data_IF_318459806163
#
_entry.id   IF_318459806163
#
_cell.length_a   1.000
_cell.length_b   1.000
_cell.length_c   1.000
_cell.angle_alpha   90.00
_cell.angle_beta   90.00
_cell.angle_gamma   90.00
#
_symmetry.space_group_name_H-M   'P 1'
#
loop_
_entity.id
_entity.type
_entity.pdbx_description
1 polymer ?
#
# COMPACT_ATOMS: atom_id res chain seq x y z
N UNK A 1 -14.13 -11.47 -14.73
CA UNK A 1 -12.83 -11.33 -15.65
C UNK A 1 -11.64 -10.83 -14.09
N UNK A 2 -10.51 -11.07 -14.24
CA UNK A 2 -9.76 -10.69 -13.98
C UNK A 2 -9.89 -8.98 -13.37
N UNK A 3 -9.42 -8.11 -12.61
CA UNK A 3 -9.69 -6.96 -11.81
C UNK A 3 -8.30 -6.12 -12.30
N UNK A 4 -8.08 -5.01 -13.03
CA UNK A 4 -7.19 -3.99 -13.89
C UNK A 4 -5.60 -4.28 -12.78
N UNK A 5 -4.67 -4.01 -13.13
CA UNK A 5 -3.52 -4.53 -12.18
C UNK A 5 -2.73 -2.79 -11.82
N UNK A 6 -3.42 -2.29 -12.64
CA UNK A 6 -2.88 -0.56 -13.16
C UNK A 6 -4.14 0.66 -12.65
N UNK A 7 -3.37 1.84 -12.14
CA UNK A 7 -4.31 2.33 -12.13
C UNK A 7 -3.84 3.78 -12.01
N UNK A 8 -4.61 5.30 -11.39
CA UNK A 8 -4.21 6.28 -11.28
C UNK A 8 -4.16 6.68 -9.57
N UNK A 9 -2.97 7.11 -8.60
CA UNK A 9 -3.41 7.54 -7.54
C UNK A 9 -4.30 8.75 -7.31
N UNK A 10 -5.37 8.12 -6.46
CA UNK A 10 -6.69 9.10 -6.58
C UNK A 10 -6.01 9.87 -5.39
N UNK A 11 -5.80 9.30 -4.39
CA UNK A 11 -5.56 10.04 -3.17
C UNK A 11 -4.05 9.38 -2.52
N UNK A 12 -3.67 10.01 -1.27
CA UNK A 12 -2.72 8.92 -0.55
C UNK A 12 -2.75 10.00 0.78
N UNK A 13 -2.10 9.19 1.81
CA UNK A 13 -1.44 9.82 3.39
C UNK A 13 -0.66 8.73 3.41
N UNK A 14 0.37 9.81 4.83
CA UNK A 14 1.04 8.61 5.19
C UNK A 14 0.88 8.23 6.62
N UNK A 15 0.99 7.80 7.76
CA UNK A 15 1.28 7.30 8.63
C UNK A 15 2.46 7.45 9.05
N UNK A 16 2.70 8.50 10.27
CA UNK A 16 3.90 8.87 11.54
C UNK A 16 3.82 8.87 12.93
N UNK A 17 2.44 7.56 12.94
CA UNK A 17 2.59 7.25 14.64
C UNK A 17 2.06 5.49 14.07
N UNK A 18 2.36 4.60 14.98
CA UNK A 18 2.27 2.98 15.26
C UNK A 18 0.53 3.18 14.78
N UNK A 19 -0.01 2.23 14.20
CA UNK A 19 -0.89 1.73 14.71
C UNK A 19 -1.76 1.38 15.82
N UNK A 20 -2.96 1.63 16.14
CA UNK A 20 -3.26 0.82 17.28
C UNK A 20 -3.36 -0.78 17.09
N UNK A 21 -3.17 -1.51 18.61
CA UNK A 21 -3.24 -2.85 18.01
C UNK A 21 -5.10 -2.89 17.92
N UNK A 22 -5.54 -4.29 17.08
CA UNK A 22 -4.38 -5.40 16.88
C UNK A 22 -3.92 -5.18 14.93
N UNK A 23 -3.74 -4.23 14.80
CA UNK A 23 -3.00 -4.03 13.68
C UNK A 23 -1.25 -3.84 13.97
N UNK A 24 -0.71 -4.68 12.86
CA UNK A 24 0.59 -5.20 12.98
C UNK A 24 1.50 -4.00 12.85
N UNK A 25 2.37 -3.61 14.15
CA UNK A 25 3.01 -2.55 13.29
C UNK A 25 5.22 -3.46 13.74
N UNK A 26 6.08 -2.72 13.17
CA UNK A 26 7.20 -2.96 13.58
C UNK A 26 7.59 -2.49 14.85
N UNK A 27 8.32 -2.77 15.69
CA UNK A 27 9.17 -2.28 16.46
C UNK A 27 11.06 -2.12 16.54
N UNK A 28 11.89 -0.87 16.18
CA UNK A 28 10.77 0.33 16.30
C UNK A 28 9.59 0.56 15.16
N UNK A 29 8.96 1.55 15.13
CA UNK A 29 7.75 2.36 14.30
C UNK A 29 8.48 2.77 12.95
N UNK A 30 8.07 2.60 12.04
CA UNK A 30 8.66 2.84 10.79
C UNK A 30 7.59 3.52 10.08
N UNK A 31 7.48 5.08 9.14
CA UNK A 31 6.29 5.49 8.77
C UNK A 31 6.05 5.07 7.52
N UNK A 32 4.67 5.09 6.94
CA UNK A 32 4.26 3.89 5.30
C UNK A 32 3.54 4.62 5.14
N UNK A 33 3.45 5.19 3.89
CA UNK A 33 2.37 5.42 2.86
C UNK A 33 0.94 4.64 2.78
N UNK A 34 0.04 5.14 2.44
CA UNK A 34 -1.09 4.38 1.76
C UNK A 34 -1.93 5.44 0.70
N UNK A 35 -2.16 4.43 -0.19
CA UNK A 35 -2.72 5.03 -1.43
C UNK A 35 -3.87 4.54 -2.16
N UNK A 36 -4.82 5.29 -2.37
CA UNK A 36 -6.29 5.02 -2.90
C UNK A 36 -5.48 5.29 -4.43
N UNK A 37 -6.32 3.83 -5.15
CA UNK A 37 -5.58 3.92 -6.63
C UNK A 37 -6.77 3.67 -7.02
N UNK A 38 -7.57 4.22 -8.19
CA UNK A 38 -8.74 4.46 -9.44
C UNK A 38 -7.97 3.18 -10.47
N UNK A 39 -8.70 1.97 -10.47
CA UNK A 39 -8.29 1.06 -11.40
C UNK A 39 -8.94 1.35 -12.63
N UNK A 40 -7.90 1.11 -13.81
CA UNK A 40 -7.45 2.10 -14.87
C UNK A 40 -9.51 1.38 -15.73
N UNK A 41 -9.71 -0.13 -16.35
CA UNK A 41 -10.80 -0.22 -16.46
C UNK A 41 -12.37 -0.06 -15.65
N UNK A 42 -11.78 -0.39 -14.71
CA UNK A 42 -13.44 -0.20 -13.97
C UNK A 42 -13.84 0.66 -13.36
N UNK A 43 -12.79 2.01 -13.03
CA UNK A 43 -13.15 3.09 -12.33
C UNK A 43 -13.18 2.77 -10.78
N UNK A 44 -13.21 1.59 -10.12
CA UNK A 44 -12.61 1.16 -8.37
C UNK A 44 -11.43 1.78 -8.19
N UNK A 45 -11.87 2.61 -6.74
CA UNK A 45 -11.29 3.53 -5.74
C UNK A 45 -10.65 2.13 -4.56
N UNK A 46 -9.65 1.33 -4.78
CA UNK A 46 -9.09 0.43 -4.07
C UNK A 46 -7.53 0.96 -3.00
N UNK A 47 -8.15 0.94 -1.82
CA UNK A 47 -7.16 1.11 -0.83
C UNK A 47 -6.28 0.11 -0.29
N UNK A 48 -4.89 0.67 -0.30
CA UNK A 48 -4.03 -0.27 -0.10
C UNK A 48 -2.03 0.42 0.63
N UNK A 49 -1.64 -0.33 1.15
CA UNK A 49 -0.65 0.20 1.56
C UNK A 49 0.40 0.73 0.46
N UNK A 50 1.53 1.66 0.49
CA UNK A 50 2.27 1.50 -0.63
C UNK A 50 3.50 0.90 -0.30
N UNK A 51 4.54 0.06 -0.69
CA UNK A 51 5.60 -0.43 -0.62
C UNK A 51 6.56 0.50 -0.35
N UNK A 52 7.54 -0.13 0.95
CA UNK A 52 8.14 0.68 2.04
C UNK A 52 9.65 1.00 1.17
N UNK A 53 9.70 1.97 1.66
CA UNK A 53 10.49 2.90 1.89
C UNK A 53 10.19 4.04 0.49
N UNK A 54 8.83 3.81 -0.10
CA UNK A 54 7.76 5.40 -0.60
C UNK A 54 6.71 5.42 0.48
N UNK A 55 7.19 6.96 0.26
CA UNK A 55 6.42 7.92 1.49
C UNK A 55 5.55 9.02 0.84
N UNK A 56 4.98 9.77 1.45
CA UNK A 56 4.04 11.09 0.92
C UNK A 56 4.70 11.67 -0.33
N UNK A 57 5.73 11.84 -0.04
CA UNK A 57 6.82 13.03 -0.81
C UNK A 57 6.91 12.43 -2.08
N UNK A 58 6.63 11.55 -2.18
CA UNK A 58 7.39 10.77 -3.62
C UNK A 58 6.25 10.21 -4.28
N UNK A 59 4.73 10.63 -3.60
CA UNK A 59 3.51 10.82 -4.15
C UNK A 59 3.09 12.04 -4.55
N UNK A 60 2.23 11.42 -6.02
CA UNK A 60 2.00 12.78 -6.42
C UNK A 60 0.44 12.06 -7.50
N UNK A 61 -0.89 12.81 -7.19
CA UNK A 61 -2.28 12.48 -7.34
C UNK A 61 -2.01 12.46 -8.70
N UNK A 62 -2.45 11.36 -9.61
CA UNK A 62 -2.73 11.19 -10.94
C UNK A 62 -1.40 10.35 -11.33
N UNK A 63 -0.45 10.03 -10.38
CA UNK A 63 0.46 9.16 -11.25
C UNK A 63 -0.02 8.01 -11.53
N UNK A 64 0.83 6.97 -12.28
CA UNK A 64 0.25 5.83 -12.30
C UNK A 64 0.90 4.70 -10.96
N UNK A 65 0.37 3.87 -11.05
CA UNK A 65 -0.10 2.88 -10.03
C UNK A 65 0.45 1.49 -10.10
N UNK A 66 0.84 0.44 -9.95
CA UNK A 66 0.82 -1.14 -9.99
C UNK A 66 0.32 -1.50 -8.97
N UNK A 67 -0.16 -2.72 -8.89
CA UNK A 67 -0.53 -3.72 -8.04
C UNK A 67 0.76 -4.55 -7.95
N UNK A 68 0.84 -4.61 -6.16
CA UNK A 68 2.46 -5.93 -6.07
C UNK A 68 1.49 -6.39 -4.25
N UNK A 69 2.43 -7.22 -4.49
CA UNK A 69 2.00 -7.87 -2.94
C UNK A 69 3.44 -7.72 -1.83
N UNK A 70 3.40 -7.07 -0.89
CA UNK A 70 4.32 -7.32 0.22
C UNK A 70 4.22 -8.33 1.42
N UNK A 71 4.97 -8.17 2.40
CA UNK A 71 5.36 -8.93 3.76
C UNK A 71 4.24 -7.60 4.67
N UNK A 72 3.47 -8.22 5.03
CA UNK A 72 2.39 -7.55 6.51
C UNK A 72 3.33 -7.76 7.67
N UNK A 73 3.30 -9.13 7.79
CA UNK A 73 3.93 -9.32 9.51
C UNK A 73 4.08 -10.75 9.13
N UNK A 74 5.27 -11.33 10.13
CA UNK A 74 5.72 -12.54 10.40
C UNK A 74 4.58 -12.71 11.67
N UNK A 75 3.60 -14.16 11.79
CA UNK A 75 2.92 -14.65 12.81
C UNK A 75 3.85 -15.38 13.38
N UNK A 76 2.97 -15.49 15.11
CA UNK A 76 4.23 -16.67 16.52
C UNK A 76 4.48 -18.29 15.26
N UNK A 77 3.80 -18.56 14.41
CA UNK A 77 4.00 -19.71 14.01
C UNK A 77 4.89 -19.57 12.64
N UNK A 78 5.69 -18.51 13.01
CA UNK A 78 6.86 -18.13 12.08
C UNK A 78 6.15 -17.66 10.10
N UNK A 79 5.28 -17.78 9.92
CA UNK A 79 4.18 -17.80 8.66
C UNK A 79 4.16 -16.22 8.39
N UNK A 80 5.07 -15.82 7.13
CA UNK A 80 5.12 -14.96 6.74
C UNK A 80 3.70 -14.32 5.84
N UNK A 81 3.01 -13.61 6.74
CA UNK A 81 1.44 -12.97 6.42
C UNK A 81 1.84 -12.04 4.97
N UNK A 82 1.41 -12.21 3.98
CA UNK A 82 1.19 -11.15 2.81
C UNK A 82 0.30 -10.58 2.54
N UNK A 83 0.26 -9.27 2.32
CA UNK A 83 -0.73 -8.25 1.58
C UNK A 83 -0.56 -7.83 0.35
N UNK A 84 -1.59 -7.41 -0.33
CA UNK A 84 -1.80 -6.25 -1.39
C UNK A 84 -1.07 -5.05 -1.25
N UNK A 85 -0.49 -4.47 -2.13
CA UNK A 85 0.47 -2.97 -2.08
C UNK A 85 0.26 -2.31 -3.52
N UNK A 86 0.43 -1.08 -3.32
CA UNK A 86 0.73 -0.54 -4.21
C UNK A 86 2.24 0.05 -4.79
N UNK A 87 2.77 -0.15 -5.61
CA UNK A 87 4.13 0.59 -6.02
C UNK A 87 3.82 1.74 -7.45
N UNK A 88 5.43 2.73 -7.38
CA UNK A 88 5.05 3.72 -8.69
C UNK A 88 5.23 2.58 -9.91
N UNK A 89 4.20 2.67 -10.56
CA UNK A 89 4.71 1.86 -11.79
C UNK A 89 5.61 2.13 -12.80
N UNK A 90 6.59 0.93 -13.31
CA UNK A 90 7.69 1.70 -14.33
C UNK A 90 7.13 1.42 -15.10
#
# INVERSE_FOLDING_TARGET
MPLSRRGRLWSYTENRYAPPPPYPASEPFEPFAIAAVELADEGLIVLGKVVDGTLAADLKVGMQMELTTMPLFTDDDGVERIVYAWRIAS
#
